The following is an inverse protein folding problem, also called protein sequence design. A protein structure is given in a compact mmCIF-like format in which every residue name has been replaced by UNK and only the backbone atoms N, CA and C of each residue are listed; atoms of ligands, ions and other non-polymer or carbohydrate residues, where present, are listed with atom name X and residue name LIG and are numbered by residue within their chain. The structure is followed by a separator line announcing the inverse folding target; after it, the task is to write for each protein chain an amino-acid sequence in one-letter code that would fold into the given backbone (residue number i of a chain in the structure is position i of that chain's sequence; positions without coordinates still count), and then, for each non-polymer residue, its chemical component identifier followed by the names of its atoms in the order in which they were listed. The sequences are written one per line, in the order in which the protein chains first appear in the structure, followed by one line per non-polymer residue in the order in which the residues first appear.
data_IF_260093323147
#
_entry.id   IF_260093323147
#
_cell.length_a   1.000
_cell.length_b   1.000
_cell.length_c   1.000
_cell.angle_alpha   90.00
_cell.angle_beta   90.00
_cell.angle_gamma   90.00
#
_symmetry.space_group_name_H-M   'P 1'
#
loop_
_entity.id
_entity.type
_entity.pdbx_description
1 polymer ?
#
# COMPACT_ATOMS: atom_id res chain seq x y z
N UNK A 1 -34.28 -20.64 -0.71
CA UNK A 1 -32.59 -20.00 -0.51
C UNK A 1 -32.52 -19.85 1.24
N UNK A 2 -32.05 -21.02 1.91
CA UNK A 2 -32.09 -20.46 2.92
C UNK A 2 -30.76 -19.75 3.24
N UNK A 3 -30.48 -18.37 3.48
CA UNK A 3 -29.17 -17.96 3.53
C UNK A 3 -28.40 -18.26 4.42
N UNK A 4 -29.33 -18.27 5.65
CA UNK A 4 -28.32 -18.34 7.06
C UNK A 4 -27.77 -19.82 7.33
N UNK A 5 -28.11 -20.93 6.87
CA UNK A 5 -27.55 -21.95 6.60
C UNK A 5 -26.53 -22.42 5.70
N UNK A 6 -26.65 -21.34 4.02
CA UNK A 6 -25.25 -21.59 3.51
C UNK A 6 -24.41 -20.77 4.34
N UNK A 7 -24.46 -19.54 5.09
CA UNK A 7 -23.28 -18.82 5.19
C UNK A 7 -22.85 -19.53 6.78
N UNK A 8 -23.46 -20.01 7.20
CA UNK A 8 -23.43 -20.66 8.37
C UNK A 8 -22.12 -22.02 8.28
N UNK A 9 -22.64 -22.51 6.99
CA UNK A 9 -21.80 -24.29 6.56
C UNK A 9 -20.41 -23.75 6.33
N UNK A 10 -20.45 -22.57 5.34
CA UNK A 10 -19.33 -21.57 4.95
C UNK A 10 -18.53 -21.19 5.81
N UNK A 11 -19.12 -20.75 6.86
CA UNK A 11 -18.15 -20.38 7.92
C UNK A 11 -17.71 -21.54 8.92
N UNK A 12 -18.27 -22.55 9.14
CA UNK A 12 -18.00 -23.64 9.15
C UNK A 12 -17.00 -24.93 8.75
N UNK A 13 -16.70 -24.66 7.25
CA UNK A 13 -15.84 -24.78 6.28
C UNK A 13 -14.97 -24.42 6.40
N UNK A 14 -14.86 -22.34 6.28
CA UNK A 14 -13.69 -21.89 6.55
C UNK A 14 -12.90 -21.93 8.17
N UNK A 15 -13.58 -22.29 9.00
CA UNK A 15 -12.99 -22.65 10.40
C UNK A 15 -11.82 -24.28 10.33
N UNK A 16 -12.45 -25.19 9.45
CA UNK A 16 -11.82 -26.43 9.02
C UNK A 16 -11.04 -26.30 8.65
N UNK A 17 -10.94 -25.43 7.20
CA UNK A 17 -9.67 -24.97 6.50
C UNK A 17 -8.72 -24.10 6.82
N UNK A 18 -8.92 -23.37 7.85
CA UNK A 18 -7.64 -22.64 8.66
C UNK A 18 -7.24 -23.09 9.90
N UNK A 19 -7.30 -24.79 10.12
CA UNK A 19 -6.49 -25.65 10.67
C UNK A 19 -5.66 -26.11 10.13
N UNK A 20 -5.52 -26.12 8.88
CA UNK A 20 -4.55 -26.81 8.06
C UNK A 20 -3.60 -25.79 7.69
N UNK A 21 -2.70 -26.24 7.98
CA UNK A 21 -0.96 -25.33 7.65
C UNK A 21 -0.66 -25.15 6.08
N UNK A 22 -1.44 -24.54 5.19
CA UNK A 22 -1.12 -24.12 4.11
C UNK A 22 -1.38 -22.62 3.65
N UNK A 23 -0.38 -21.88 2.59
CA UNK A 23 -0.55 -20.65 2.52
C UNK A 23 -1.59 -20.50 1.58
N UNK A 24 -2.52 -21.28 1.07
CA UNK A 24 -3.93 -21.08 0.73
C UNK A 24 -5.17 -20.81 1.66
N UNK A 25 -4.45 -20.64 3.13
CA UNK A 25 -5.83 -20.48 3.97
C UNK A 25 -6.42 -18.95 3.85
N UNK A 26 -5.19 -18.01 3.87
CA UNK A 26 -5.66 -16.61 3.64
C UNK A 26 -6.56 -16.50 2.72
N UNK A 27 -6.02 -16.76 1.10
CA UNK A 27 -7.13 -16.47 0.01
C UNK A 27 -8.28 -17.48 0.32
N UNK A 28 -8.31 -18.71 0.96
CA UNK A 28 -9.59 -19.54 0.64
C UNK A 28 -10.57 -18.64 1.66
N UNK A 29 -10.13 -18.08 2.67
CA UNK A 29 -10.76 -16.96 4.14
C UNK A 29 -11.26 -15.85 3.22
N UNK A 30 -10.48 -15.27 2.50
CA UNK A 30 -10.68 -13.87 1.76
C UNK A 30 -11.95 -14.40 0.85
N UNK A 31 -11.97 -15.11 0.18
CA UNK A 31 -12.85 -15.84 -1.08
C UNK A 31 -14.24 -16.05 -0.46
N UNK A 32 -13.97 -17.10 0.42
CA UNK A 32 -15.37 -17.37 1.53
C UNK A 32 -16.00 -16.25 2.01
N UNK A 33 -14.89 -14.99 2.86
CA UNK A 33 -15.73 -13.95 3.04
C UNK A 33 -16.60 -13.06 2.15
N UNK A 34 -16.13 -12.91 1.06
CA UNK A 34 -16.57 -12.34 -0.41
C UNK A 34 -18.15 -12.77 -0.29
N UNK A 35 -17.94 -14.04 -1.14
CA UNK A 35 -19.21 -15.55 -0.80
C UNK A 35 -20.31 -14.77 0.09
N UNK A 36 -19.97 -14.95 1.42
CA UNK A 36 -20.69 -14.52 2.58
C UNK A 36 -21.16 -12.82 2.52
N UNK A 37 -20.29 -12.25 1.90
CA UNK A 37 -20.66 -10.93 1.77
C UNK A 37 -22.19 -10.91 1.30
N UNK A 38 -21.47 -11.68 -0.37
CA UNK A 38 -22.98 -11.36 -1.56
C UNK A 38 -24.32 -11.93 -0.44
N UNK A 39 -24.11 -13.57 -0.43
CA UNK A 39 -25.34 -13.61 0.36
C UNK A 39 -25.78 -13.17 1.63
N UNK A 40 -25.01 -12.41 2.43
CA UNK A 40 -25.52 -11.36 3.27
C UNK A 40 -26.25 -10.22 2.67
N UNK A 41 -25.58 -9.79 1.75
CA UNK A 41 -26.51 -8.66 0.69
C UNK A 41 -27.81 -9.13 -0.02
N UNK A 42 -27.67 -10.31 -0.50
CA UNK A 42 -29.14 -11.12 -1.01
C UNK A 42 -30.16 -10.74 0.08
N UNK A 43 -29.88 -11.33 0.86
CA UNK A 43 -30.80 -11.82 2.31
C UNK A 43 -31.07 -10.34 2.64
N UNK A 44 -30.39 -9.36 2.80
CA UNK A 44 -30.45 -8.20 3.40
C UNK A 44 -31.35 -7.66 2.60
N UNK A 45 -31.95 -7.60 0.90
CA UNK A 45 -32.72 -7.12 -0.24
C UNK A 45 -34.01 -7.94 0.16
N UNK A 46 -33.98 -8.72 0.53
CA UNK A 46 -35.26 -10.21 0.66
C UNK A 46 -35.79 -10.03 2.27
N UNK A 47 -34.79 -9.61 3.70
CA UNK A 47 -35.41 -9.81 4.89
C UNK A 47 -35.28 -8.71 5.91
N UNK A 48 -35.36 -7.36 5.14
CA UNK A 48 -34.75 -6.09 5.18
C UNK A 48 -33.32 -5.83 6.10
N UNK A 49 -33.20 -4.91 6.79
CA UNK A 49 -32.05 -4.72 7.23
C UNK A 49 -31.32 -5.12 8.76
N UNK A 50 -32.39 -5.70 9.66
CA UNK A 50 -31.91 -6.76 10.34
C UNK A 50 -31.52 -7.80 10.60
N UNK A 51 -30.97 -8.11 9.29
CA UNK A 51 -30.57 -9.78 8.78
C UNK A 51 -29.10 -9.63 9.35
N UNK A 52 -28.64 -8.86 9.41
CA UNK A 52 -27.07 -8.98 9.93
C UNK A 52 -27.08 -9.22 11.63
N UNK A 53 -27.77 -8.51 12.50
CA UNK A 53 -27.76 -8.63 13.77
C UNK A 53 -28.51 -10.41 13.99
N UNK A 54 -29.54 -10.68 13.34
CA UNK A 54 -30.29 -11.55 13.95
C UNK A 54 -29.28 -12.96 13.28
N UNK A 55 -28.52 -12.89 12.34
CA UNK A 55 -27.59 -14.23 12.16
C UNK A 55 -26.54 -13.80 13.08
N UNK A 56 -25.69 -12.37 13.64
CA UNK A 56 -24.45 -12.20 14.21
C UNK A 56 -24.74 -13.14 15.89
N UNK A 57 -26.11 -12.99 16.37
CA UNK A 57 -26.43 -13.41 17.21
C UNK A 57 -26.39 -15.00 17.55
N UNK A 58 -27.14 -15.38 16.26
CA UNK A 58 -27.29 -17.33 16.18
C UNK A 58 -25.54 -17.85 15.78
N UNK A 59 -24.80 -16.77 14.96
CA UNK A 59 -23.54 -17.00 14.23
C UNK A 59 -22.10 -17.25 15.41
N UNK A 60 -22.56 -16.14 16.25
CA UNK A 60 -21.66 -16.22 17.78
C UNK A 60 -21.66 -17.03 18.33
N UNK A 61 -22.97 -18.01 18.66
CA UNK A 61 -22.92 -18.86 19.52
C UNK A 61 -22.67 -20.59 18.76
N UNK A 62 -23.22 -20.72 17.31
CA UNK A 62 -22.97 -21.89 16.73
C UNK A 62 -21.93 -21.91 15.79
N UNK A 63 -21.10 -21.08 15.28
CA UNK A 63 -19.93 -20.96 14.93
C UNK A 63 -18.43 -20.65 15.68
N UNK A 64 -18.84 -19.41 16.13
CA UNK A 64 -17.59 -18.74 17.08
C UNK A 64 -18.17 -17.00 17.79
N UNK A 65 -17.49 -16.57 18.18
CA UNK A 65 -17.33 -15.47 18.70
C UNK A 65 -16.81 -14.24 17.66
N UNK A 66 -15.96 -14.83 16.96
CA UNK A 66 -15.38 -13.63 16.02
C UNK A 66 -16.67 -13.56 15.04
N UNK A 67 -17.39 -14.22 14.53
CA UNK A 67 -18.76 -14.12 13.55
C UNK A 67 -19.82 -12.90 13.88
N UNK A 68 -19.29 -11.93 15.19
CA UNK A 68 -20.31 -10.72 15.10
C UNK A 68 -20.30 -9.83 14.28
N UNK A 69 -21.82 -8.95 14.72
CA UNK A 69 -22.35 -7.87 13.42
C UNK A 69 -21.33 -7.82 12.48
N UNK A 70 -20.42 -7.07 13.50
CA UNK A 70 -19.04 -5.98 12.96
C UNK A 70 -18.83 -6.97 12.10
N UNK A 71 -18.09 -8.15 12.40
CA UNK A 71 -17.42 -8.66 11.32
C UNK A 71 -18.16 -9.27 10.12
N UNK A 72 -19.47 -9.33 10.04
CA UNK A 72 -20.95 -9.81 9.13
C UNK A 72 -20.82 -8.09 8.10
N UNK A 73 -20.67 -7.35 8.76
CA UNK A 73 -20.78 -6.28 8.12
C UNK A 73 -19.55 -6.03 7.19
N UNK A 74 -18.84 -6.29 7.35
CA UNK A 74 -17.60 -5.89 6.97
C UNK A 74 -17.23 -7.20 5.69
N UNK A 75 -17.72 -8.04 5.92
CA UNK A 75 -18.21 -9.39 4.74
C UNK A 75 -18.84 -8.61 3.50
N UNK A 76 -19.72 -7.83 3.89
CA UNK A 76 -20.46 -7.28 3.31
C UNK A 76 -20.49 -6.05 2.07
N UNK A 77 -19.74 -5.37 3.29
CA UNK A 77 -18.41 -4.50 2.98
C UNK A 77 -17.62 -4.94 1.67
N UNK A 78 -17.04 -5.93 1.89
CA UNK A 78 -15.81 -6.48 0.80
C UNK A 78 -16.65 -6.87 -0.75
N UNK A 79 -17.64 -7.34 -0.51
CA UNK A 79 -18.25 -7.63 -1.45
C UNK A 79 -18.88 -6.46 -2.14
N UNK A 80 -19.57 -5.28 -1.35
CA UNK A 80 -20.06 -4.35 -2.44
C UNK A 80 -18.79 -3.61 -3.13
N UNK A 81 -17.92 -3.56 -2.05
CA UNK A 81 -16.79 -2.53 -2.68
C UNK A 81 -15.87 -3.41 -4.06
N UNK A 82 -15.80 -4.83 -3.78
CA UNK A 82 -15.09 -5.65 -4.80
C UNK A 82 -15.61 -6.71 -6.25
N UNK A 83 -16.91 -6.66 -5.36
CA UNK A 83 -17.98 -6.70 -7.01
C UNK A 83 -18.08 -5.69 -7.66
N UNK A 84 -17.42 -4.59 -7.64
CA UNK A 84 -17.56 -3.67 -9.03
C UNK A 84 -16.57 -3.57 -9.73
N UNK A 85 -16.72 -4.04 -10.91
CA UNK A 85 -15.65 -4.03 -12.19
C UNK A 85 -14.18 -3.39 -12.47
N UNK A 86 -14.40 -2.28 -11.50
CA UNK A 86 -13.43 -0.84 -11.54
C UNK A 86 -12.48 -1.11 -10.53
N UNK A 87 -12.58 -2.27 -9.83
CA UNK A 87 -11.66 -2.73 -8.94
C UNK A 87 -10.62 -4.11 -9.29
N UNK A 88 -9.95 -4.28 -9.57
CA UNK A 88 -8.34 -5.05 -9.49
C UNK A 88 -9.18 -6.24 -8.89
N UNK A 89 -8.96 -7.17 -10.17
CA UNK A 89 -9.30 -8.96 -9.22
C UNK A 89 -8.18 -9.55 -8.37
N UNK A 90 -6.86 -8.00 -8.36
CA UNK A 90 -5.67 -9.04 -7.38
C UNK A 90 -5.54 -9.11 -6.28
N UNK A 91 -6.74 -8.15 -5.58
CA UNK A 91 -7.23 -8.09 -4.50
C UNK A 91 -7.54 -9.77 -3.31
N UNK A 92 -7.30 -10.56 -4.65
CA UNK A 92 -7.79 -11.84 -3.67
C UNK A 92 -6.47 -12.77 -3.49
N UNK A 93 -5.54 -11.71 -3.37
CA UNK A 93 -4.05 -12.01 -3.33
C UNK A 93 -3.56 -11.51 -2.32
N UNK A 94 -4.78 -10.53 -1.75
CA UNK A 94 -4.21 -10.20 -0.55
C UNK A 94 -4.78 -10.87 1.07
N UNK A 95 -4.48 -10.25 2.04
CA UNK A 95 -4.98 -11.17 3.41
C UNK A 95 -6.24 -10.30 3.74
N UNK A 96 -6.89 -10.53 4.61
CA UNK A 96 -8.35 -10.00 4.88
C UNK A 96 -7.66 -8.70 6.01
N UNK A 97 -7.01 -8.57 6.78
CA UNK A 97 -6.13 -7.57 7.24
C UNK A 97 -5.60 -6.31 6.43
N UNK A 98 -4.69 -6.36 5.14
CA UNK A 98 -4.65 -5.55 4.03
C UNK A 98 -5.93 -4.89 3.29
N UNK A 99 -7.04 -6.30 3.08
CA UNK A 99 -8.91 -5.13 2.67
C UNK A 99 -9.18 -4.61 3.44
N UNK A 100 -9.06 -4.76 4.85
CA UNK A 100 -9.49 -4.25 5.66
C UNK A 100 -8.96 -2.47 5.65
N UNK A 101 -8.14 -2.35 5.62
CA UNK A 101 -7.46 -1.14 5.15
C UNK A 101 -7.30 -0.43 3.95
N UNK A 102 -8.28 -0.98 2.98
CA UNK A 102 -8.47 -0.15 1.69
C UNK A 102 -10.13 -0.11 1.74
N UNK A 103 -10.77 -0.50 2.87
CA UNK A 103 -12.32 -0.51 2.52
C UNK A 103 -13.34 1.15 2.38
N UNK A 104 -12.25 2.58 2.85
CA UNK A 104 -12.48 3.91 2.82
C UNK A 104 -11.35 4.26 1.96
N UNK A 105 -10.90 3.91 1.09
CA UNK A 105 -10.05 4.30 -0.63
C UNK A 105 -10.83 4.60 -1.85
N UNK A 106 -10.91 5.19 -2.35
CA UNK A 106 -11.92 5.31 -3.65
C UNK A 106 -10.83 4.87 -4.60
N UNK A 107 -11.68 4.43 -5.80
CA UNK A 107 -11.23 3.28 -6.41
C UNK A 107 -10.15 2.96 -6.79
N UNK A 108 -9.47 4.64 -7.72
CA UNK A 108 -8.05 4.51 -8.06
C UNK A 108 -6.76 4.63 -7.43
N UNK A 109 -6.92 4.98 -5.89
CA UNK A 109 -6.09 4.76 -4.66
C UNK A 109 -6.04 3.57 -4.62
N UNK A 110 -7.68 2.57 -4.64
CA UNK A 110 -7.41 1.57 -4.03
C UNK A 110 -6.55 0.43 -4.84
N UNK A 111 -7.00 0.95 -6.30
CA UNK A 111 -6.25 0.21 -7.43
C UNK A 111 -4.51 0.03 -6.67
N UNK A 112 -4.14 1.66 -6.85
CA UNK A 112 -2.79 1.61 -6.80
C UNK A 112 -2.26 0.66 -5.41
N UNK A 113 -2.70 0.99 -4.51
CA UNK A 113 -2.61 0.10 -3.15
C UNK A 113 -2.66 -1.37 -3.35
N UNK A 114 -3.19 -1.84 -4.08
CA UNK A 114 -3.64 -3.01 -4.23
C UNK A 114 -2.23 -3.58 -5.20
N UNK A 115 -1.92 -3.06 -6.18
CA UNK A 115 -1.08 -2.77 -6.78
C UNK A 115 0.51 -3.34 -6.51
N UNK A 116 0.29 -2.29 -5.65
CA UNK A 116 2.17 -1.61 -4.59
C UNK A 116 2.13 -2.63 -3.93
N UNK A 117 0.93 -3.30 -2.72
CA UNK A 117 1.36 -4.19 -1.69
C UNK A 117 1.65 -6.09 -2.18
N UNK A 118 1.44 -5.87 -3.68
CA UNK A 118 1.15 -7.29 -4.13
C UNK A 118 2.89 -7.54 -4.51
N UNK A 119 3.53 -5.69 -5.51
CA UNK A 119 4.38 -5.76 -6.14
C UNK A 119 5.85 -5.96 -5.47
N UNK A 120 5.94 -5.44 -4.27
CA UNK A 120 6.50 -4.88 -3.40
C UNK A 120 6.33 -6.03 -1.75
N UNK A 121 5.43 -6.57 -1.49
CA UNK A 121 5.36 -8.09 -0.70
C UNK A 121 5.01 -7.06 0.61
N UNK A 122 4.36 -6.08 0.87
CA UNK A 122 4.08 -4.98 1.75
C UNK A 122 3.56 -5.88 3.03
N UNK A 123 4.24 -5.45 3.93
CA UNK A 123 3.13 -5.69 5.38
C UNK A 123 1.87 -4.85 5.54
N UNK A 124 1.32 -5.37 6.41
CA UNK A 124 -0.10 -4.49 6.69
C UNK A 124 0.63 -3.67 6.98
N UNK A 125 1.40 -3.36 8.18
CA UNK A 125 1.98 -1.89 8.57
C UNK A 125 2.64 -1.04 7.72
N UNK A 126 3.26 -1.14 6.74
CA UNK A 126 3.84 -0.90 5.69
C UNK A 126 2.68 -0.33 4.77
N UNK A 127 1.79 -1.23 4.71
CA UNK A 127 0.03 -0.59 3.88
C UNK A 127 -0.25 0.33 4.60
N UNK A 128 -0.83 0.37 5.75
CA UNK A 128 -1.28 1.10 6.96
C UNK A 128 -0.37 2.73 6.58
N UNK A 129 1.21 2.39 6.64
CA UNK A 129 1.60 3.85 6.89
C UNK A 129 1.86 4.45 5.12
N UNK A 130 1.36 3.66 4.89
CA UNK A 130 1.67 4.20 2.78
C UNK A 130 0.25 4.97 2.93
N UNK A 131 -0.58 4.47 3.50
CA UNK A 131 -2.41 4.87 3.49
C UNK A 131 -2.38 6.19 4.29
N UNK A 132 -1.76 6.11 5.26
CA UNK A 132 -1.50 7.32 6.45
C UNK A 132 -0.92 8.31 5.97
N UNK A 133 -0.04 8.32 5.26
CA UNK A 133 1.17 9.02 4.48
C UNK A 133 0.14 9.88 3.12
N UNK A 134 -0.59 10.01 3.05
CA UNK A 134 -1.21 10.01 1.25
C UNK A 134 -0.16 9.69 0.42
N UNK A 135 0.23 8.62 0.29
CA UNK A 135 1.60 7.91 -0.78
C UNK A 135 0.52 8.32 -2.11
N UNK A 136 -0.20 7.33 -2.72
CA UNK A 136 -1.06 7.82 -3.53
C UNK A 136 -1.78 9.56 -4.27
N UNK A 137 -1.90 9.91 -3.12
CA UNK A 137 -2.36 11.40 -3.17
C UNK A 137 -1.76 12.36 -3.64
N UNK A 138 -0.02 12.38 -3.00
CA UNK A 138 1.37 12.97 -3.54
C UNK A 138 1.86 12.76 -4.43
N UNK A 139 1.21 11.49 -5.73
CA UNK A 139 1.96 11.47 -6.88
C UNK A 139 1.19 12.39 -7.63
N UNK A 140 2.33 12.85 -8.66
CA UNK A 140 2.39 13.43 -9.77
C UNK A 140 0.60 13.34 -10.33
N UNK A 141 0.52 14.29 -10.91
CA UNK A 141 -1.04 13.99 -11.96
C UNK A 141 -0.72 13.47 -13.06
N UNK A 142 0.36 13.34 -13.96
CA UNK A 142 0.75 12.11 -15.15
C UNK A 142 1.01 10.98 -14.33
N UNK A 143 1.58 10.75 -13.24
CA UNK A 143 1.96 9.72 -13.03
C UNK A 143 0.65 8.95 -12.72
N UNK A 144 -0.39 8.94 -11.76
CA UNK A 144 -1.78 8.82 -11.54
C UNK A 144 -2.14 8.59 -12.96
N UNK A 145 -1.97 9.63 -13.94
CA UNK A 145 -2.81 9.01 -15.36
C UNK A 145 -2.35 7.53 -15.97
N UNK A 146 -0.92 7.82 -15.76
CA UNK A 146 -0.09 6.80 -16.80
C UNK A 146 -0.68 5.30 -15.48
N UNK A 147 -0.86 5.26 -14.22
CA UNK A 147 -1.33 4.11 -12.78
C UNK A 147 -2.21 3.45 -14.06
N UNK A 148 -3.51 4.64 -14.06
CA UNK A 148 -4.92 4.39 -14.58
C UNK A 148 -5.05 3.79 -15.80
N UNK A 149 -3.85 4.00 -16.76
CA UNK A 149 -3.94 3.75 -18.16
C UNK A 149 -2.88 2.40 -18.65
N UNK A 150 -2.68 2.00 -17.33
CA UNK A 150 -1.33 1.01 -17.54
C UNK A 150 -0.31 1.12 -18.15
N UNK A 151 -0.02 2.61 -18.72
CA UNK A 151 1.13 3.22 -18.94
C UNK A 151 2.53 2.59 -18.60
N UNK A 152 3.40 2.88 -19.82
CA UNK A 152 4.84 3.23 -19.10
C UNK A 152 5.42 4.07 -18.33
N UNK A 153 5.96 3.14 -17.43
CA UNK A 153 6.26 3.96 -16.39
C UNK A 153 7.80 4.38 -15.96
N UNK A 154 8.06 5.85 -16.24
CA UNK A 154 10.10 6.16 -16.23
C UNK A 154 10.68 6.30 -14.69
N UNK A 155 11.38 6.55 -14.50
CA UNK A 155 12.49 6.24 -13.22
C UNK A 155 11.75 7.63 -12.28
N UNK A 156 11.68 8.38 -12.70
CA UNK A 156 10.87 9.80 -12.43
C UNK A 156 9.48 9.92 -11.70
N UNK A 157 8.75 8.42 -12.28
CA UNK A 157 7.33 8.02 -12.15
C UNK A 157 7.58 7.82 -10.87
N UNK A 158 8.81 7.12 -10.40
CA UNK A 158 8.71 5.93 -9.40
C UNK A 158 8.78 6.73 -8.36
N UNK A 159 9.26 8.26 -7.93
CA UNK A 159 9.54 8.92 -6.96
C UNK A 159 8.46 9.92 -6.17
N UNK A 160 7.93 9.79 -5.23
CA UNK A 160 6.45 10.45 -4.67
C UNK A 160 6.85 11.59 -4.59
N UNK A 161 6.37 12.90 -4.32
CA UNK A 161 6.41 14.19 -4.87
C UNK A 161 5.33 14.85 -3.82
N UNK A 162 5.49 15.40 -2.79
CA UNK A 162 6.99 15.58 -2.27
C UNK A 162 6.91 13.92 -1.23
N UNK A 163 8.93 13.90 -1.14
CA UNK A 163 9.36 13.10 -0.43
C UNK A 163 9.12 13.35 1.40
N UNK A 164 8.49 13.06 1.71
CA UNK A 164 8.28 12.53 3.49
C UNK A 164 9.77 11.83 3.96
N UNK A 165 10.22 12.70 4.55
CA UNK A 165 11.33 12.75 5.78
C UNK A 165 11.01 12.58 7.12
N UNK A 166 11.52 11.29 7.87
CA UNK A 166 11.14 11.31 9.20
C UNK A 166 11.66 12.38 10.26
N UNK A 167 11.31 13.35 10.42
CA UNK A 167 12.34 14.02 11.75
C UNK A 167 11.84 13.53 13.49
N UNK A 168 12.03 12.51 13.74
CA UNK A 168 11.96 11.85 15.20
C UNK A 168 12.32 13.00 15.85
N UNK A 169 13.23 14.03 16.07
CA UNK A 169 14.06 14.58 17.19
C UNK A 169 13.84 15.82 17.30
N UNK A 170 13.06 16.59 16.01
CA UNK A 170 12.62 17.96 15.83
C UNK A 170 13.88 18.25 15.72
N UNK A 171 14.67 17.69 14.93
CA UNK A 171 16.26 18.83 14.78
C UNK A 171 15.72 20.07 13.57
N UNK A 172 16.38 21.28 13.67
CA UNK A 172 16.26 22.28 12.86
C UNK A 172 16.87 21.89 11.55
N UNK A 173 15.75 21.89 10.46
CA UNK A 173 17.04 21.49 9.63
C UNK A 173 16.97 23.11 8.30
N UNK A 174 18.03 23.80 8.97
CA UNK A 174 18.64 25.24 8.65
C UNK A 174 19.35 25.39 7.69
N UNK A 175 19.91 23.95 7.59
CA UNK A 175 21.34 23.84 6.43
C UNK A 175 21.15 22.33 5.80
N UNK A 176 22.03 22.32 4.31
CA UNK A 176 21.78 21.14 3.62
C UNK A 176 22.88 20.02 4.28
N UNK A 177 23.54 20.02 5.07
CA UNK A 177 24.02 19.24 6.24
C UNK A 177 23.46 18.65 7.53
N UNK A 178 22.21 19.30 7.76
CA UNK A 178 21.46 19.13 8.60
C UNK A 178 20.42 17.78 8.12
N UNK A 179 20.19 18.32 6.33
CA UNK A 179 19.00 17.86 6.11
C UNK A 179 19.22 16.01 5.77
N UNK A 180 21.15 16.29 4.86
CA UNK A 180 21.96 14.94 4.87
C UNK A 180 21.86 14.45 5.94
N UNK A 181 22.50 14.87 7.14
CA UNK A 181 22.56 13.84 8.26
C UNK A 181 21.21 13.12 9.16
N UNK A 182 19.72 13.65 8.77
CA UNK A 182 18.70 13.17 9.02
C UNK A 182 18.64 12.55 8.11
N UNK A 183 18.74 12.70 6.77
CA UNK A 183 18.19 11.21 5.96
C UNK A 183 19.37 9.91 6.93
N UNK A 184 20.50 10.04 6.68
CA UNK A 184 21.39 9.17 7.38
C UNK A 184 20.87 9.00 8.50
N UNK A 185 20.20 9.21 9.41
CA UNK A 185 20.18 8.61 10.98
C UNK A 185 18.58 7.48 10.55
N UNK A 186 18.08 8.21 9.54
CA UNK A 186 16.64 6.70 9.29
C UNK A 186 16.82 6.52 7.65
N UNK A 187 17.82 6.14 7.44
CA UNK A 187 18.38 5.77 5.77
C UNK A 187 17.25 4.79 5.43
N UNK A 188 16.73 3.87 6.23
CA UNK A 188 15.78 2.44 5.77
C UNK A 188 14.48 3.17 5.63
N UNK A 189 13.63 4.54 6.71
CA UNK A 189 12.49 4.89 6.64
C UNK A 189 12.84 5.63 4.96
N UNK A 190 14.08 6.68 4.54
CA UNK A 190 14.24 7.21 3.57
C UNK A 190 13.69 6.19 2.33
N UNK A 191 14.36 4.92 2.40
CA UNK A 191 14.59 4.50 1.25
C UNK A 191 13.01 3.85 1.31
N UNK A 192 12.63 3.62 2.28
CA UNK A 192 10.97 2.83 2.58
C UNK A 192 10.08 3.66 1.57
N UNK A 193 10.17 4.93 1.89
CA UNK A 193 9.77 6.11 1.24
C UNK A 193 10.17 6.01 -0.24
N UNK A 194 10.92 6.22 -1.03
CA UNK A 194 10.90 5.79 -2.45
C UNK A 194 10.72 4.16 -2.88
N UNK A 195 10.68 3.80 -1.95
CA UNK A 195 9.83 2.44 -2.88
C UNK A 195 11.32 1.70 -2.94
N UNK A 196 10.88 0.26 -3.04
CA UNK A 196 12.12 -0.75 -3.17
C UNK A 196 12.67 -0.79 -4.80
N UNK A 197 12.08 -0.07 -5.41
CA UNK A 197 12.75 -0.16 -6.73
C UNK A 197 14.43 1.01 -6.61
N UNK A 198 14.45 1.23 -5.41
CA UNK A 198 16.01 1.83 -5.05
C UNK A 198 16.54 1.28 -4.18
N UNK A 199 18.25 0.94 -4.34
CA UNK A 199 18.69 0.64 -3.37
C UNK A 199 19.97 1.98 -2.82
N UNK A 200 20.39 1.87 -1.71
CA UNK A 200 21.36 2.77 -1.19
C UNK A 200 22.96 2.59 -1.71
N UNK A 201 23.84 3.30 -2.20
CA UNK A 201 24.84 2.93 -2.38
C UNK A 201 26.47 3.73 -1.58
N UNK A 202 25.97 4.75 -1.43
CA UNK A 202 26.47 5.94 -0.32
C UNK A 202 26.38 7.15 -0.36
N UNK A 203 26.70 8.11 0.59
CA UNK A 203 26.93 9.18 0.84
C UNK A 203 27.73 10.29 0.43
N UNK A 204 27.97 11.28 0.15
CA UNK A 204 28.95 12.36 0.48
C UNK A 204 29.74 11.27 -1.32
N UNK A 205 29.66 10.62 -1.80
CA UNK A 205 30.20 10.15 -3.26
C UNK A 205 31.26 10.67 -3.74
N UNK A 206 32.43 10.40 -3.72
CA UNK A 206 33.70 11.20 -4.54
C UNK A 206 33.55 10.70 -5.86
N UNK A 207 33.27 11.61 -6.57
CA UNK A 207 33.46 10.71 -8.64
C UNK A 207 34.99 12.05 -8.92
N UNK A 208 35.59 11.98 -9.73
CA UNK A 208 36.40 12.68 -10.35
C UNK A 208 36.58 12.62 -11.68
N UNK A 209 35.93 13.75 -12.44
CA UNK A 209 35.51 14.25 -13.69
C UNK A 209 36.93 15.05 -14.30
N UNK A 210 37.89 14.55 -15.13
CA UNK A 210 39.25 15.09 -15.56
C UNK A 210 39.68 15.15 -14.11
N UNK A 211 40.42 16.32 -13.91
CA UNK A 211 41.42 16.61 -12.57
C UNK A 211 40.68 17.66 -11.48
N UNK A 212 39.00 17.35 -11.76
CA UNK A 212 37.89 18.35 -10.17
C UNK A 212 37.74 16.69 -9.50
N UNK A 213 37.47 16.93 -8.25
CA UNK A 213 36.90 16.10 -6.97
C UNK A 213 35.55 17.01 -7.25
N UNK A 214 34.37 15.91 -7.48
CA UNK A 214 33.08 16.21 -7.05
C UNK A 214 32.14 15.22 -6.17
N UNK A 215 31.56 16.01 -5.41
CA UNK A 215 30.74 14.77 -4.22
C UNK A 215 29.34 15.25 -4.59
N UNK A 216 28.62 13.73 -4.84
CA UNK A 216 27.49 13.32 -4.67
C UNK A 216 26.78 13.12 -3.21
N UNK A 217 25.33 13.98 -3.60
CA UNK A 217 25.30 14.03 -1.70
C UNK A 217 24.53 12.64 -1.14
N UNK A 218 23.71 12.11 -2.18
CA UNK A 218 22.86 10.86 -2.21
C UNK A 218 23.57 9.86 -3.41
N UNK A 219 24.17 8.88 -3.71
CA UNK A 219 24.15 7.90 -5.13
C UNK A 219 22.98 7.32 -4.73
N UNK A 220 22.26 6.96 -5.43
CA UNK A 220 21.09 5.55 -5.25
C UNK A 220 21.86 4.68 -6.41
N UNK A 221 20.91 3.57 -6.60
CA UNK A 221 20.99 2.81 -7.85
C UNK A 221 19.05 2.25 -7.98
N UNK A 222 19.17 2.27 -8.85
CA UNK A 222 17.16 1.90 -9.15
C UNK A 222 17.54 0.55 -10.19
N UNK A 223 17.03 -0.38 -9.56
CA UNK A 223 17.22 -1.85 -10.21
C UNK A 223 15.66 -2.14 -10.79
N UNK A 224 14.99 -1.16 -10.93
CA UNK A 224 14.14 -2.11 -12.30
C UNK A 224 14.35 -1.22 -13.65
N UNK A 225 15.14 0.05 -13.66
CA UNK A 225 15.60 0.48 -14.80
C UNK A 225 17.25 0.27 -14.64
N UNK A 226 17.96 -0.24 -14.09
CA UNK A 226 19.13 -0.32 -13.85
C UNK A 226 20.13 0.53 -14.35
N UNK A 227 20.06 1.87 -13.44
CA UNK A 227 20.74 2.84 -13.45
C UNK A 227 21.37 3.43 -12.29
N UNK A 228 22.28 4.37 -12.39
CA UNK A 228 22.59 5.30 -10.95
C UNK A 228 21.43 6.50 -10.94
N UNK A 229 21.19 7.13 -9.64
CA UNK A 229 20.42 8.17 -9.44
C UNK A 229 21.50 9.00 -8.60
N UNK A 230 21.90 9.61 -9.23
CA UNK A 230 22.31 11.54 -8.21
C UNK A 230 21.54 11.99 -7.89
N UNK A 231 21.46 12.51 -6.64
CA UNK A 231 20.74 12.97 -5.37
C UNK A 231 21.31 14.50 -4.68
N UNK A 232 20.69 15.39 -5.18
CA UNK A 232 21.27 16.80 -4.34
C UNK A 232 20.10 17.18 -3.65
N UNK A 233 20.73 17.80 -2.67
CA UNK A 233 19.87 18.23 -1.43
C UNK A 233 20.42 19.50 -1.09
N UNK A 234 18.84 20.41 -1.11
CA UNK A 234 18.97 21.67 -0.69
C UNK A 234 17.65 21.98 -0.23
N UNK A 235 17.96 23.35 0.74
CA UNK A 235 17.30 23.32 1.80
C UNK A 235 16.35 25.10 1.77
N UNK A 236 16.75 25.15 0.11
CA UNK A 236 16.32 26.42 -0.10
C UNK A 236 14.94 26.52 -1.17
N UNK A 237 14.08 27.09 -1.48
CA UNK A 237 13.32 27.02 -2.75
C UNK A 237 14.06 26.52 -3.99
N UNK A 238 13.47 26.12 -4.98
CA UNK A 238 13.84 24.98 -6.24
C UNK A 238 14.76 26.02 -7.13
N UNK A 239 15.29 26.04 -7.52
CA UNK A 239 16.49 26.95 -8.76
C UNK A 239 16.45 26.29 -9.81
N UNK A 240 16.32 26.58 -10.92
CA UNK A 240 16.92 26.20 -12.36
C UNK A 240 18.36 26.11 -12.34
N UNK A 241 18.93 27.03 -12.07
CA UNK A 241 20.94 27.18 -11.77
C UNK A 241 21.16 25.56 -11.29
N UNK A 242 20.47 24.69 -10.07
CA UNK A 242 20.16 23.06 -9.45
C UNK A 242 20.44 22.15 -10.12
N UNK A 243 19.95 22.12 -11.47
CA UNK A 243 19.63 21.31 -12.71
C UNK A 243 20.94 21.53 -13.24
N UNK A 244 21.65 22.63 -13.65
CA UNK A 244 22.79 22.65 -14.19
C UNK A 244 24.23 22.23 -13.19
N UNK A 245 24.34 22.25 -11.62
CA UNK A 245 24.94 21.53 -10.96
C UNK A 245 25.10 20.07 -11.24
N UNK A 246 23.69 19.07 -11.09
CA UNK A 246 23.96 17.75 -10.83
C UNK A 246 24.15 17.50 -12.67
N UNK A 247 24.07 18.19 -13.64
CA UNK A 247 24.57 17.88 -15.07
C UNK A 247 26.03 17.64 -15.45
N UNK A 248 26.88 18.69 -14.25
CA UNK A 248 28.05 18.67 -14.67
C UNK A 248 28.94 18.03 -12.89
N UNK A 249 27.87 17.07 -12.52
CA UNK A 249 28.34 16.11 -11.57
C UNK A 249 28.74 14.85 -12.23
#
# INVERSE_FOLDING_TARGET
MNYYNEIKNKLIDNEVYSKVKDYSKERHKVITYFEIGRLLTEAGGKYGHNVIDEYSQKLVVEVGKKYNGRTLFRMKQLYNIFSNEKVSTLWTQLTWSHLRLLFSLETDSMNYYIKDTINKNLSVRELEFKIKSNEYERLPIETKNKLILDDEIETTDLVPNPILIRNKNNIDIATEKALHNLILEDIESFMKELGNSFAFMGSEYKIKIGDRNHYIDLLLFNVKFNCYVVTELKVTEFKVEYISQVQNT
#
